data_IF_997528286160
#
_entry.id   IF_997528286160
#
_cell.length_a   1.000
_cell.length_b   1.000
_cell.length_c   1.000
_cell.angle_alpha   90.00
_cell.angle_beta   90.00
_cell.angle_gamma   90.00
#
_symmetry.space_group_name_H-M   'P 1'
#
loop_
_entity.id
_entity.type
_entity.pdbx_description
1 polymer ?
#
# COMPACT_ATOMS: atom_id res chain seq x y z
N UNK A 1 -28.70 -61.50 33.10
CA UNK A 1 -28.47 -59.97 32.85
C UNK A 1 -29.49 -59.08 32.61
N UNK A 2 -29.56 -58.15 33.59
CA UNK A 2 -29.94 -56.76 33.70
C UNK A 2 -30.63 -55.93 32.65
N UNK A 3 -31.03 -55.57 31.98
CA UNK A 3 -31.90 -54.94 30.26
C UNK A 3 -31.72 -53.56 31.01
N UNK A 4 -31.22 -52.71 31.52
CA UNK A 4 -31.74 -51.04 31.70
C UNK A 4 -32.71 -50.39 30.53
N UNK A 5 -33.54 -50.51 30.09
CA UNK A 5 -34.38 -49.31 29.63
C UNK A 5 -34.51 -48.22 29.90
N UNK A 6 -33.57 -47.05 29.66
CA UNK A 6 -33.34 -46.32 29.47
C UNK A 6 -34.51 -45.01 29.04
N UNK A 7 -35.32 -45.02 29.18
CA UNK A 7 -36.75 -44.15 28.75
C UNK A 7 -36.63 -42.60 28.68
N UNK A 8 -35.73 -41.92 27.80
CA UNK A 8 -35.48 -40.73 27.77
C UNK A 8 -36.57 -40.06 27.58
N UNK A 9 -37.66 -39.22 27.38
CA UNK A 9 -38.64 -38.53 26.91
C UNK A 9 -37.94 -37.46 25.72
N UNK A 10 -38.31 -38.12 24.75
CA UNK A 10 -38.37 -37.28 23.40
C UNK A 10 -38.15 -35.27 23.49
N UNK A 11 -39.24 -35.28 24.38
CA UNK A 11 -39.10 -33.47 24.76
C UNK A 11 -38.28 -33.22 25.17
N UNK A 12 -37.35 -33.59 26.58
CA UNK A 12 -36.33 -33.16 27.10
C UNK A 12 -35.17 -33.06 26.25
N UNK A 13 -34.86 -33.92 25.05
CA UNK A 13 -33.92 -33.72 24.04
C UNK A 13 -34.33 -32.54 23.44
N UNK A 14 -35.59 -32.29 22.79
CA UNK A 14 -35.76 -30.83 21.96
C UNK A 14 -35.53 -29.57 22.67
N UNK A 15 -36.11 -29.80 23.94
CA UNK A 15 -35.59 -28.74 24.63
C UNK A 15 -34.18 -28.47 24.74
N UNK A 16 -33.24 -29.12 25.20
CA UNK A 16 -32.19 -29.08 25.94
C UNK A 16 -31.36 -28.70 24.31
N UNK A 17 -31.53 -29.13 22.50
CA UNK A 17 -31.26 -28.68 21.72
C UNK A 17 -31.65 -26.98 21.76
N UNK A 18 -32.76 -27.02 22.16
CA UNK A 18 -33.27 -25.07 21.57
C UNK A 18 -32.43 -24.64 22.79
N UNK A 19 -31.97 -24.92 23.92
CA UNK A 19 -31.30 -24.02 24.57
C UNK A 19 -29.89 -23.65 24.08
N UNK A 20 -29.49 -25.07 23.95
CA UNK A 20 -28.00 -25.00 22.86
C UNK A 20 -27.82 -24.24 22.11
N UNK A 21 -28.50 -23.96 21.37
CA UNK A 21 -28.85 -23.18 19.57
C UNK A 21 -28.65 -21.60 20.56
N UNK A 22 -29.58 -21.51 20.93
CA UNK A 22 -29.74 -20.02 21.92
C UNK A 22 -28.54 -19.28 22.34
N UNK A 23 -27.60 -20.48 23.11
CA UNK A 23 -26.63 -20.14 23.95
C UNK A 23 -25.24 -19.91 22.31
N UNK A 24 -25.90 -20.82 21.57
CA UNK A 24 -24.39 -20.93 20.82
C UNK A 24 -24.67 -19.75 20.26
N UNK A 25 -25.61 -18.96 19.80
CA UNK A 25 -26.16 -18.09 19.09
C UNK A 25 -26.00 -16.45 19.18
N UNK A 26 -25.96 -16.65 21.14
CA UNK A 26 -25.50 -15.64 21.88
C UNK A 26 -24.26 -15.02 22.28
N UNK A 27 -23.79 -16.36 22.10
CA UNK A 27 -22.08 -16.03 21.91
C UNK A 27 -21.68 -16.16 21.07
N UNK A 28 -21.79 -16.59 19.28
CA UNK A 28 -21.57 -15.75 18.18
C UNK A 28 -21.96 -14.08 17.86
N UNK A 29 -22.61 -13.73 18.67
CA UNK A 29 -23.36 -12.01 18.70
C UNK A 29 -22.56 -11.79 19.24
N UNK A 30 -22.31 -11.90 20.50
CA UNK A 30 -20.88 -11.12 21.33
C UNK A 30 -19.45 -10.97 20.61
N UNK A 31 -19.54 -12.23 19.95
CA UNK A 31 -17.51 -12.26 19.37
C UNK A 31 -18.00 -11.69 18.13
N UNK A 32 -18.82 -11.22 17.53
CA UNK A 32 -18.76 -10.24 16.47
C UNK A 32 -18.69 -8.91 17.20
N UNK A 33 -19.58 -8.62 18.14
CA UNK A 33 -19.89 -7.39 18.80
C UNK A 33 -18.33 -6.78 18.73
N UNK A 34 -17.57 -8.00 19.55
CA UNK A 34 -16.01 -7.59 20.13
C UNK A 34 -15.53 -6.84 18.80
N UNK A 35 -15.34 -8.04 17.58
CA UNK A 35 -14.40 -7.91 16.17
C UNK A 35 -14.98 -6.67 15.67
N UNK A 36 -16.16 -6.08 15.85
CA UNK A 36 -16.64 -4.58 15.00
C UNK A 36 -16.17 -3.47 15.97
N UNK A 37 -16.31 -4.04 16.79
CA UNK A 37 -15.60 -2.74 18.09
C UNK A 37 -14.49 -2.50 17.95
N UNK A 38 -13.47 -3.63 18.04
CA UNK A 38 -11.77 -4.36 17.66
C UNK A 38 -11.52 -3.18 15.91
N UNK A 39 -12.42 -4.10 15.48
CA UNK A 39 -12.06 -3.02 13.62
C UNK A 39 -12.33 -1.88 13.68
N UNK A 40 -13.02 -1.33 14.11
CA UNK A 40 -13.58 0.41 14.18
C UNK A 40 -12.56 1.38 15.20
N UNK A 41 -12.10 0.90 16.30
CA UNK A 41 -10.76 1.27 16.84
C UNK A 41 -9.74 1.16 16.05
N UNK A 42 -9.64 0.16 15.41
CA UNK A 42 -8.24 -0.22 14.87
C UNK A 42 -8.00 0.99 13.35
N UNK A 43 -9.03 1.20 12.71
CA UNK A 43 -9.49 1.80 11.96
C UNK A 43 -9.22 3.45 11.85
N UNK A 44 -9.96 3.56 13.06
CA UNK A 44 -9.56 5.35 14.07
C UNK A 44 -8.41 5.40 14.27
N UNK A 45 -7.29 4.49 14.70
CA UNK A 45 -5.74 4.73 15.15
C UNK A 45 -5.09 4.60 14.27
N UNK A 46 -5.48 3.61 13.17
CA UNK A 46 -4.41 3.78 11.91
C UNK A 46 -5.04 5.25 11.04
N UNK A 47 -5.81 5.58 11.23
CA UNK A 47 -6.28 6.60 10.00
C UNK A 47 -5.00 7.94 10.89
N UNK A 48 -5.32 8.30 12.43
CA UNK A 48 -4.29 9.28 12.60
C UNK A 48 -3.21 8.94 13.15
N UNK A 49 -2.47 7.66 12.87
CA UNK A 49 -0.91 7.15 12.86
C UNK A 49 -0.54 7.65 11.61
N UNK A 50 -1.38 7.15 10.64
CA UNK A 50 -1.00 7.24 9.32
C UNK A 50 -0.41 9.30 8.71
N UNK A 51 0.96 9.41 8.74
CA UNK A 51 1.00 10.56 8.19
C UNK A 51 0.95 10.56 6.64
N UNK A 52 -0.56 11.21 6.27
CA UNK A 52 -0.47 11.17 4.71
C UNK A 52 0.75 12.24 3.58
N UNK A 53 0.62 12.96 4.50
CA UNK A 53 1.98 13.87 3.85
C UNK A 53 3.39 13.28 3.61
N UNK A 54 3.37 12.44 4.51
CA UNK A 54 4.87 11.80 4.72
C UNK A 54 5.08 10.59 3.32
N UNK A 55 3.78 9.67 2.87
CA UNK A 55 3.84 8.77 2.00
C UNK A 55 3.51 9.42 0.61
N UNK A 56 2.66 10.26 0.46
CA UNK A 56 2.59 11.44 -0.47
C UNK A 56 4.30 11.54 -0.93
N UNK A 57 4.68 12.43 -0.26
CA UNK A 57 5.67 13.09 -0.50
C UNK A 57 7.50 11.82 -1.03
N UNK A 58 6.93 10.46 -0.12
CA UNK A 58 7.57 9.68 -0.14
C UNK A 58 7.35 8.77 -2.16
N UNK A 59 6.18 8.92 -2.49
CA UNK A 59 5.59 8.60 -3.86
C UNK A 59 6.25 9.42 -5.20
N UNK A 60 5.67 10.77 -4.29
CA UNK A 60 6.56 11.68 -5.10
C UNK A 60 7.78 12.05 -5.57
N UNK A 61 8.66 12.17 -4.49
CA UNK A 61 10.50 11.70 -4.30
C UNK A 61 10.80 10.54 -4.86
N UNK A 62 10.47 9.25 -4.67
CA UNK A 62 10.58 7.92 -5.32
C UNK A 62 10.30 8.12 -7.41
N UNK A 63 9.65 8.75 -7.63
CA UNK A 63 9.52 8.82 -8.81
C UNK A 63 10.45 9.98 -9.54
N UNK A 64 10.71 11.33 -8.84
CA UNK A 64 11.34 12.30 -9.04
C UNK A 64 13.05 11.46 -9.51
N UNK A 65 13.07 10.66 -8.65
CA UNK A 65 14.93 10.29 -8.65
C UNK A 65 14.36 9.04 -9.06
N UNK A 66 13.74 8.49 -9.43
CA UNK A 66 13.34 6.93 -10.28
C UNK A 66 14.17 7.70 -11.80
N UNK A 67 13.02 9.00 -12.32
CA UNK A 67 13.01 9.25 -13.08
C UNK A 67 14.76 9.67 -14.07
N UNK A 68 14.94 10.22 -13.06
CA UNK A 68 16.28 11.27 -13.10
C UNK A 68 17.31 9.87 -13.13
N UNK A 69 17.26 8.94 -12.66
CA UNK A 69 18.47 7.84 -12.66
C UNK A 69 18.22 7.10 -13.83
N UNK A 70 16.82 6.94 -14.49
CA UNK A 70 16.42 6.01 -15.33
C UNK A 70 16.65 6.93 -16.78
N UNK A 71 16.51 8.36 -16.79
CA UNK A 71 16.68 9.01 -18.20
C UNK A 71 18.83 9.34 -18.09
N UNK A 72 19.56 9.01 -16.79
CA UNK A 72 20.83 9.58 -17.03
C UNK A 72 21.47 7.86 -17.68
N UNK A 73 20.46 6.63 -17.28
CA UNK A 73 21.08 5.54 -17.55
C UNK A 73 21.08 5.37 -18.79
N UNK A 74 19.94 5.39 -19.21
CA UNK A 74 19.25 5.64 -20.83
C UNK A 74 20.36 6.27 -21.78
N UNK A 75 20.68 7.59 -21.27
CA UNK A 75 21.64 8.45 -21.62
C UNK A 75 23.19 7.57 -22.50
N UNK A 76 23.36 7.37 -20.95
CA UNK A 76 24.77 6.19 -21.14
C UNK A 76 24.78 5.47 -21.92
N UNK A 77 23.63 4.59 -21.70
CA UNK A 77 23.12 3.59 -22.72
C UNK A 77 23.17 4.11 -24.16
N UNK A 78 22.65 4.62 -24.76
CA UNK A 78 22.84 5.46 -25.96
C UNK A 78 24.22 6.42 -26.50
N UNK A 79 24.95 6.52 -25.47
CA UNK A 79 26.12 7.14 -26.01
C UNK A 79 27.24 5.59 -26.15
N UNK A 80 27.07 4.54 -25.98
CA UNK A 80 27.64 3.01 -25.80
C UNK A 80 26.99 2.68 -27.26
N UNK A 81 25.97 3.13 -27.81
CA UNK A 81 25.78 2.44 -29.15
C UNK A 81 25.62 3.28 -29.85
N UNK A 82 25.54 4.86 -30.11
CA UNK A 82 25.94 5.67 -31.17
C UNK A 82 27.35 6.70 -30.18
N UNK A 83 28.31 6.63 -31.11
CA UNK A 83 29.09 7.53 -30.91
C UNK A 83 28.77 8.68 -31.05
N UNK A 84 27.80 9.86 -30.31
CA UNK A 84 27.20 11.01 -31.00
C UNK A 84 28.41 12.35 -30.07
N UNK A 85 28.84 13.05 -31.18
CA UNK A 85 29.79 13.75 -31.17
C UNK A 85 28.56 14.93 -30.12
N UNK A 86 29.37 14.82 -28.61
CA UNK A 86 28.50 15.74 -28.22
C UNK A 86 28.86 17.63 -28.02
N UNK A 87 28.10 18.38 -28.54
CA UNK A 87 28.71 19.87 -28.88
C UNK A 87 28.15 20.62 -27.10
N UNK A 88 29.09 20.87 -26.72
CA UNK A 88 28.73 21.27 -25.43
C UNK A 88 27.58 22.51 -25.26
N UNK A 89 26.84 22.72 -24.81
CA UNK A 89 26.03 24.07 -24.65
C UNK A 89 26.33 24.29 -23.71
N UNK A 90 26.88 25.86 -23.24
CA UNK A 90 27.32 26.86 -22.12
C UNK A 90 25.79 27.22 -21.66
N UNK A 91 25.23 26.51 -20.79
CA UNK A 91 23.54 26.99 -20.42
C UNK A 91 23.60 26.68 -18.88
N UNK A 92 22.71 27.26 -18.00
CA UNK A 92 22.69 27.07 -16.60
C UNK A 92 22.99 25.89 -16.28
N UNK A 93 23.65 25.77 -14.83
CA UNK A 93 24.22 24.38 -14.08
C UNK A 93 23.43 23.69 -13.60
N UNK A 94 21.71 23.94 -13.59
CA UNK A 94 21.28 22.90 -13.51
C UNK A 94 20.54 22.04 -14.70
N UNK A 95 20.36 22.17 -16.36
CA UNK A 95 20.44 21.53 -17.04
C UNK A 95 20.57 21.56 -18.55
N UNK A 96 22.14 21.19 -18.41
CA UNK A 96 22.61 21.35 -19.64
C UNK A 96 22.53 20.00 -21.00
N UNK A 97 21.74 19.11 -19.85
CA UNK A 97 21.20 17.75 -20.50
C UNK A 97 19.71 17.40 -21.31
N UNK A 98 18.75 18.53 -20.83
CA UNK A 98 17.70 18.25 -21.10
C UNK A 98 17.08 18.67 -22.34
N UNK A 99 17.86 19.12 -23.24
CA UNK A 99 17.25 19.35 -24.79
C UNK A 99 17.82 18.39 -25.72
N UNK A 100 17.50 17.00 -25.49
CA UNK A 100 17.83 15.85 -26.29
C UNK A 100 17.39 16.80 -28.13
N UNK A 101 18.60 16.52 -28.83
CA UNK A 101 18.10 17.07 -30.24
C UNK A 101 17.45 15.41 -30.32
N UNK A 102 16.36 16.01 -30.60
CA UNK A 102 14.66 15.20 -31.17
C UNK A 102 15.05 13.88 -31.49
N UNK A 103 16.07 13.87 -32.47
CA UNK A 103 16.76 13.15 -33.11
C UNK A 103 17.44 11.31 -32.36
N UNK A 104 17.55 11.86 -30.90
CA UNK A 104 18.04 10.69 -30.67
C UNK A 104 17.53 10.46 -29.31
N UNK A 105 16.43 11.27 -28.76
CA UNK A 105 15.43 11.32 -27.99
C UNK A 105 15.18 9.66 -27.67
N UNK A 106 14.61 8.58 -27.93
CA UNK A 106 14.36 7.41 -27.67
C UNK A 106 14.84 7.04 -26.48
N UNK A 107 15.76 6.84 -25.99
CA UNK A 107 16.80 5.90 -25.75
C UNK A 107 16.66 6.67 -23.94
N UNK A 108 16.80 7.54 -24.14
CA UNK A 108 16.53 8.92 -22.69
C UNK A 108 15.31 9.00 -22.12
N UNK A 109 14.16 8.81 -23.16
CA UNK A 109 12.72 8.50 -23.08
C UNK A 109 12.41 7.17 -22.47
N UNK A 110 12.75 6.36 -22.94
CA UNK A 110 12.64 4.62 -22.66
C UNK A 110 13.35 4.12 -21.48
N UNK A 111 14.75 4.88 -20.94
CA UNK A 111 15.70 4.97 -19.27
C UNK A 111 14.76 5.68 -18.63
N UNK A 112 13.95 6.66 -18.80
CA UNK A 112 13.19 7.57 -18.15
C UNK A 112 11.81 7.16 -17.95
N UNK A 113 11.44 6.83 -18.68
CA UNK A 113 10.28 5.43 -18.34
C UNK A 113 10.42 4.42 -17.72
N UNK A 114 11.19 3.56 -17.66
CA UNK A 114 11.93 2.36 -16.89
C UNK A 114 11.91 2.54 -15.53
N UNK A 115 12.89 3.48 -15.78
CA UNK A 115 13.38 4.76 -14.14
C UNK A 115 12.55 4.94 -13.20
N UNK A 116 11.40 5.48 -14.17
CA UNK A 116 10.38 6.21 -13.45
C UNK A 116 9.38 4.73 -12.59
N UNK A 117 8.96 3.94 -13.34
CA UNK A 117 8.20 2.14 -13.23
C UNK A 117 9.09 1.90 -12.01
N UNK A 118 9.88 1.87 -12.08
CA UNK A 118 10.84 1.41 -10.89
C UNK A 118 11.14 2.05 -9.79
N UNK A 119 11.50 3.30 -9.76
CA UNK A 119 11.11 4.41 -8.76
C UNK A 119 9.52 4.03 -7.62
N UNK A 120 8.54 4.01 -9.12
CA UNK A 120 7.25 3.85 -8.19
C UNK A 120 7.23 2.65 -7.49
N UNK A 121 7.79 1.77 -7.43
CA UNK A 121 7.62 -0.02 -7.27
C UNK A 121 8.25 0.14 -5.74
N UNK A 122 9.43 0.99 -5.62
CA UNK A 122 9.95 0.96 -4.13
C UNK A 122 9.75 0.95 -2.96
N UNK A 123 8.38 2.52 -2.80
CA UNK A 123 7.31 2.46 -1.68
C UNK A 123 6.34 1.27 -1.62
N UNK A 124 5.99 0.71 -2.54
CA UNK A 124 4.82 -0.31 -2.66
C UNK A 124 5.51 -1.23 -1.78
N UNK A 125 6.46 -1.93 -2.59
CA UNK A 125 7.43 -2.98 -1.86
C UNK A 125 7.81 -2.78 -0.49
N UNK A 126 8.32 -1.48 0.25
CA UNK A 126 8.97 -0.97 1.64
C UNK A 126 7.33 -1.14 2.27
N UNK A 127 5.72 -0.48 1.23
CA UNK A 127 4.36 -0.75 2.28
C UNK A 127 4.77 -1.92 2.72
N UNK A 128 4.78 -3.26 2.07
CA UNK A 128 4.22 -4.82 1.94
C UNK A 128 5.33 -5.06 3.31
N UNK A 129 6.70 -4.84 3.50
CA UNK A 129 7.12 -5.36 4.63
C UNK A 129 6.75 -4.66 5.38
N UNK A 130 6.89 -3.74 5.73
CA UNK A 130 7.00 -2.88 6.58
C UNK A 130 5.66 -2.87 7.87
N UNK A 131 6.39 -3.52 8.84
CA UNK A 131 4.52 -3.87 9.80
C UNK A 131 4.70 -2.40 10.61
N UNK A 132 3.58 -2.20 10.92
CA UNK A 132 3.05 -0.72 11.46
C UNK A 132 2.99 -0.81 13.17
N UNK A 133 3.69 0.48 13.95
CA UNK A 133 4.06 -0.09 15.06
C UNK A 133 2.52 0.09 15.52
N UNK A 134 1.78 -1.05 16.50
CA UNK A 134 0.78 -1.14 16.73
C UNK A 134 0.88 -0.26 18.49
N UNK A 135 -0.79 0.55 18.95
CA UNK A 135 -0.27 1.32 19.67
C UNK A 135 -0.61 -0.27 21.27
N UNK A 136 0.08 -0.26 22.31
CA UNK A 136 0.63 -1.31 23.45
C UNK A 136 -0.49 -1.31 24.18
N UNK A 137 -1.09 0.10 24.32
CA UNK A 137 -2.24 0.38 25.24
C UNK A 137 -3.71 0.24 25.09
N UNK A 138 -3.64 -0.56 23.88
CA UNK A 138 -5.32 -0.93 22.84
C UNK A 138 -5.38 -2.84 23.66
N UNK A 139 -4.35 -2.98 24.28
CA UNK A 139 -3.94 -4.49 24.06
C UNK A 139 -4.17 -5.35 25.95
N UNK A 140 -4.03 -4.09 27.03
CA UNK A 140 -4.31 -4.20 28.24
C UNK A 140 -5.70 -5.02 28.62
N UNK A 141 -6.17 -5.99 29.00
CA UNK A 141 -6.93 -6.96 29.73
C UNK A 141 -8.44 -6.74 28.47
N UNK A 142 -7.66 -7.22 27.05
CA UNK A 142 -8.67 -7.06 26.16
C UNK A 142 -8.32 -8.55 25.94
N UNK A 143 -9.47 -9.48 25.42
CA UNK A 143 -9.24 -11.08 24.73
C UNK A 143 -8.42 -10.84 23.45
N UNK A 144 -7.71 -12.60 23.40
CA UNK A 144 -6.95 -12.48 21.79
C UNK A 144 -7.78 -12.17 20.50
N UNK A 145 -8.91 -12.61 20.85
CA UNK A 145 -9.83 -12.37 19.66
C UNK A 145 -9.90 -11.07 19.13
N UNK A 146 -10.03 -9.64 20.17
CA UNK A 146 -10.29 -8.55 19.79
C UNK A 146 -8.73 -8.52 19.70
N UNK A 147 -7.67 -8.63 20.25
CA UNK A 147 -6.29 -8.55 19.61
C UNK A 147 -5.86 -8.94 18.18
N UNK A 148 -6.61 -9.83 17.94
CA UNK A 148 -6.42 -10.00 16.17
C UNK A 148 -6.97 -9.71 15.15
N UNK A 149 -8.24 -9.66 15.71
CA UNK A 149 -9.16 -8.27 14.63
C UNK A 149 -8.65 -7.05 14.49
N UNK A 150 -8.05 -6.42 15.86
CA UNK A 150 -7.77 -5.31 15.92
C UNK A 150 -6.56 -5.01 15.01
N UNK A 151 -5.17 -6.27 15.53
CA UNK A 151 -4.28 -6.18 14.92
C UNK A 151 -4.85 -6.01 12.78
N UNK A 152 -5.27 -7.35 12.82
CA UNK A 152 -5.66 -7.31 11.53
C UNK A 152 -6.54 -6.00 10.78
N UNK A 153 -7.26 -5.62 10.96
CA UNK A 153 -7.65 -4.78 10.66
C UNK A 153 -7.09 -3.31 10.37
N UNK A 154 -5.96 -2.95 11.46
CA UNK A 154 -5.19 -1.99 11.80
C UNK A 154 -4.25 -2.05 10.33
N UNK A 155 -3.57 -3.10 10.29
CA UNK A 155 -2.46 -3.39 9.20
C UNK A 155 -3.07 -3.28 8.32
N UNK A 156 -4.68 -3.48 7.50
CA UNK A 156 -5.04 -3.94 6.28
C UNK A 156 -5.17 -2.34 6.46
N UNK A 157 -5.50 -1.47 6.96
CA UNK A 157 -6.09 0.37 7.45
C UNK A 157 -4.77 1.18 6.48
N UNK A 158 -3.84 0.77 7.90
CA UNK A 158 -2.30 1.23 7.20
C UNK A 158 -1.94 0.94 6.26
N UNK A 159 -1.72 0.00 5.52
CA UNK A 159 -1.36 -0.30 4.29
C UNK A 159 -2.10 0.38 3.23
N UNK A 160 -3.36 0.18 3.51
CA UNK A 160 -4.44 1.13 2.66
C UNK A 160 -3.97 2.83 2.30
N UNK A 161 -3.89 3.43 3.21
CA UNK A 161 -3.91 4.59 3.81
C UNK A 161 -2.53 5.20 2.86
N UNK A 162 -1.38 4.22 3.16
CA UNK A 162 0.09 4.39 2.94
C UNK A 162 0.04 4.33 1.31
N UNK A 163 -0.78 3.25 0.76
CA UNK A 163 -0.28 3.16 -0.79
C UNK A 163 -1.51 4.21 -1.38
N UNK A 164 -2.25 4.27 -0.95
CA UNK A 164 -3.18 5.35 -1.57
C UNK A 164 -2.49 6.93 -1.85
N UNK A 165 -1.68 7.23 -0.92
CA UNK A 165 -1.10 8.35 -0.21
C UNK A 165 0.12 8.64 -1.17
N UNK A 166 0.85 7.42 -1.48
CA UNK A 166 2.09 7.16 -2.10
C UNK A 166 1.87 7.45 -3.44
N UNK A 167 0.73 6.91 -3.91
CA UNK A 167 -0.33 6.55 -5.24
C UNK A 167 -0.13 7.68 -5.73
N UNK A 168 -1.23 8.84 -4.76
CA UNK A 168 -1.35 10.09 -5.59
C UNK A 168 -0.32 10.88 -5.71
N UNK A 169 0.68 10.58 -4.72
CA UNK A 169 2.24 11.44 -5.09
C UNK A 169 2.64 10.84 -6.40
N UNK A 170 2.84 10.04 -6.74
CA UNK A 170 3.66 9.74 -7.86
C UNK A 170 2.76 9.75 -9.15
N UNK A 171 1.29 9.78 -8.85
CA UNK A 171 0.64 9.91 -10.27
C UNK A 171 0.21 11.97 -10.16
N UNK A 172 1.22 12.56 -9.21
CA UNK A 172 1.23 14.00 -9.18
C UNK A 172 2.22 14.42 -10.67
N UNK A 173 3.37 13.22 -10.03
CA UNK A 173 4.62 13.89 -10.93
C UNK A 173 4.42 13.15 -12.70
N UNK A 174 4.03 11.82 -12.63
CA UNK A 174 3.41 11.15 -13.79
C UNK A 174 2.58 11.96 -14.69
N UNK A 175 1.57 12.72 -14.41
CA UNK A 175 0.61 13.47 -15.13
C UNK A 175 1.06 14.62 -15.87
N UNK A 176 2.25 15.40 -14.62
CA UNK A 176 3.34 16.74 -15.02
C UNK A 176 3.97 15.76 -16.61
N UNK A 177 4.46 14.97 -16.02
CA UNK A 177 5.42 14.89 -16.97
C UNK A 177 4.80 14.04 -18.66
N UNK A 178 3.53 13.61 -18.65
CA UNK A 178 2.75 13.47 -19.44
C UNK A 178 2.13 15.02 -20.26
N UNK A 179 2.26 15.79 -19.36
CA UNK A 179 1.63 17.37 -19.75
C UNK A 179 2.82 17.87 -20.46
N UNK A 180 3.74 17.82 -20.35
CA UNK A 180 5.38 18.66 -20.48
C UNK A 180 5.52 17.84 -21.64
N UNK A 181 5.22 16.41 -22.24
CA UNK A 181 5.70 15.93 -23.33
C UNK A 181 4.72 16.50 -24.25
N UNK A 182 3.50 16.56 -24.09
CA UNK A 182 2.48 16.77 -25.10
C UNK A 182 2.71 18.28 -25.30
N UNK A 183 2.63 19.48 -24.46
CA UNK A 183 2.80 20.48 -24.77
C UNK A 183 4.55 20.58 -25.83
N UNK A 184 5.51 19.40 -25.78
CA UNK A 184 6.49 19.82 -27.01
C UNK A 184 5.87 19.27 -28.07
N UNK A 185 5.10 18.66 -28.75
CA UNK A 185 4.47 17.70 -29.40
C UNK A 185 3.65 19.53 -30.59
N UNK A 186 3.50 20.25 -30.15
CA UNK A 186 2.52 21.32 -30.65
C UNK A 186 3.59 22.77 -31.70
#
# INVERSE_FOLDING_TARGET
MAVLTVSVSFSAIAQQNSVRIEAETAAARDANAVSLEAKVAAERDASSDTNRLLWFGAGMGACCIGGGIGGLTGFHVAQLISPIEVKSSEGLGFAPYLVPDISNSGATIIGSCIGFAAGVLVPFIWIGTYEPNLPPKRFIGKSPEYVESYTNAYRAKTRRLRTMSAAAGAATVGGGLGLCLLGSIQ
#
